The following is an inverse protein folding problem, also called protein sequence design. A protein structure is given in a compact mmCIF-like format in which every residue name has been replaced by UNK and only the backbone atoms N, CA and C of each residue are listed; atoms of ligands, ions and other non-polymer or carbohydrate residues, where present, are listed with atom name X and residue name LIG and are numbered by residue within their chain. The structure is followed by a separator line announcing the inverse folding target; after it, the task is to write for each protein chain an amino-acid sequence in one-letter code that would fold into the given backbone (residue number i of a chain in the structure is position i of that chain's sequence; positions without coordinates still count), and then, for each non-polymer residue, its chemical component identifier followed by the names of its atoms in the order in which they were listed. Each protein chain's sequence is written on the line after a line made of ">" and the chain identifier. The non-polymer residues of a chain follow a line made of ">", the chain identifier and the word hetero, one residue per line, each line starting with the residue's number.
data_IF_053913520733
#
_entry.id   IF_053913520733
#
_cell.length_a   1.000
_cell.length_b   1.000
_cell.length_c   1.000
_cell.angle_alpha   90.00
_cell.angle_beta   90.00
_cell.angle_gamma   90.00
#
_symmetry.space_group_name_H-M   'P 1'
#
loop_
_entity.id
_entity.type
_entity.pdbx_description
1 polymer ?
#
# COMPACT_ATOMS: atom_id res chain seq x y z
N UNK A 1 -48.77 -0.91 4.75
CA UNK A 1 -48.44 0.10 5.94
C UNK A 1 -46.84 -0.51 5.57
N UNK A 2 -46.08 1.38 5.38
CA UNK A 2 -44.86 1.01 5.23
C UNK A 2 -44.20 0.93 6.25
N UNK A 3 -43.12 0.11 7.10
CA UNK A 3 -41.86 -0.05 7.86
C UNK A 3 -40.73 0.68 6.76
N UNK A 4 -40.23 1.33 6.80
CA UNK A 4 -38.72 1.69 6.54
C UNK A 4 -38.27 2.37 7.96
N UNK A 5 -37.13 1.28 8.15
CA UNK A 5 -36.58 1.42 9.63
C UNK A 5 -35.00 1.22 8.59
N UNK A 6 -34.44 2.73 8.35
CA UNK A 6 -33.13 2.43 8.28
C UNK A 6 -32.80 2.98 9.70
N UNK A 7 -31.73 2.19 10.00
CA UNK A 7 -30.96 2.75 11.15
C UNK A 7 -29.44 2.61 11.22
N UNK A 8 -28.83 2.95 10.53
CA UNK A 8 -27.32 2.85 10.94
C UNK A 8 -26.59 3.64 11.49
N UNK A 9 -27.11 2.86 12.85
CA UNK A 9 -26.54 3.27 14.32
C UNK A 9 -25.21 1.87 14.35
N UNK A 10 -24.30 2.50 15.53
CA UNK A 10 -23.20 1.83 16.12
C UNK A 10 -23.76 0.01 16.48
N UNK A 11 -24.12 -0.37 16.05
CA UNK A 11 -24.63 -1.94 16.72
C UNK A 11 -23.42 -2.34 16.44
N UNK A 12 -23.44 -3.50 18.00
CA UNK A 12 -22.63 -4.47 18.41
C UNK A 12 -22.70 -5.50 17.34
N UNK A 13 -21.72 -5.77 16.51
CA UNK A 13 -21.22 -7.12 15.47
C UNK A 13 -22.12 -8.50 16.08
N UNK A 14 -23.26 -9.10 15.63
CA UNK A 14 -23.89 -9.77 16.05
C UNK A 14 -23.04 -11.12 16.65
N UNK A 15 -23.76 -11.64 17.31
CA UNK A 15 -22.74 -13.02 18.23
C UNK A 15 -22.05 -14.20 17.27
N UNK A 16 -22.63 -14.42 16.05
CA UNK A 16 -22.42 -14.87 14.71
C UNK A 16 -22.37 -14.14 13.28
N UNK A 17 -21.39 -14.13 12.70
CA UNK A 17 -21.29 -13.82 11.24
C UNK A 17 -21.48 -15.14 10.57
N UNK A 18 -23.34 -15.01 9.81
CA UNK A 18 -23.99 -15.96 9.01
C UNK A 18 -23.72 -15.23 7.56
N UNK A 19 -24.14 -15.70 6.36
CA UNK A 19 -24.44 -15.34 5.27
C UNK A 19 -25.04 -13.89 4.58
N UNK A 20 -25.76 -13.88 5.69
CA UNK A 20 -27.08 -12.29 5.23
C UNK A 20 -26.25 -11.30 6.06
N UNK A 21 -25.04 -11.88 6.87
CA UNK A 21 -24.37 -10.38 7.76
C UNK A 21 -23.69 -10.17 6.68
N UNK A 22 -22.91 -11.19 5.33
CA UNK A 22 -22.34 -10.58 4.29
C UNK A 22 -22.91 -9.67 3.43
N UNK A 23 -24.35 -10.22 3.43
CA UNK A 23 -25.06 -9.58 2.39
C UNK A 23 -25.45 -8.03 2.77
N UNK A 24 -25.49 -8.38 4.31
CA UNK A 24 -25.66 -6.88 4.78
C UNK A 24 -24.76 -5.99 4.57
N UNK A 25 -23.04 -6.31 4.78
CA UNK A 25 -22.01 -5.49 4.17
C UNK A 25 -21.92 -4.89 2.72
N UNK A 26 -22.35 -6.12 1.71
CA UNK A 26 -22.31 -5.15 0.70
C UNK A 26 -23.83 -4.44 0.53
N UNK A 27 -24.86 -4.01 1.05
CA UNK A 27 -26.14 -3.47 1.25
C UNK A 27 -26.15 -2.17 1.58
N UNK A 28 -25.04 -1.85 3.07
CA UNK A 28 -24.79 -0.45 3.76
C UNK A 28 -23.29 -0.21 3.80
N UNK A 29 -23.69 0.52 4.64
CA UNK A 29 -22.33 1.42 5.31
C UNK A 29 -21.77 0.54 6.34
N UNK A 30 -20.57 -0.13 6.33
CA UNK A 30 -19.96 -0.51 7.29
C UNK A 30 -18.31 0.21 7.59
N UNK A 31 -17.65 -0.08 8.56
CA UNK A 31 -16.08 -0.43 8.37
C UNK A 31 -15.69 -0.91 9.70
N UNK A 32 -14.92 -2.06 8.83
CA UNK A 32 -14.44 -3.01 9.73
C UNK A 32 -12.73 -2.95 10.15
N UNK A 33 -12.14 -3.26 11.17
CA UNK A 33 -10.90 -2.64 12.01
C UNK A 33 -10.50 -4.40 12.43
N UNK A 34 -9.26 -5.05 11.36
CA UNK A 34 -8.79 -5.72 12.17
C UNK A 34 -7.39 -5.48 12.43
N UNK A 35 -7.46 -5.87 13.84
CA UNK A 35 -6.29 -5.85 14.75
C UNK A 35 -5.79 -6.88 15.04
N UNK A 36 -4.30 -7.72 14.85
CA UNK A 36 -4.10 -7.99 15.37
C UNK A 36 -2.79 -7.55 16.49
N UNK A 37 -2.88 -8.38 17.61
CA UNK A 37 -1.56 -7.85 18.49
C UNK A 37 0.07 -8.39 18.16
N UNK A 38 0.49 -7.34 18.72
CA UNK A 38 1.85 -7.80 18.31
C UNK A 38 2.82 -8.59 18.65
N UNK A 39 1.97 -8.59 19.93
CA UNK A 39 2.90 -10.03 21.25
C UNK A 39 2.42 -11.44 20.67
N UNK A 40 1.81 -11.53 19.70
CA UNK A 40 0.60 -12.75 19.63
C UNK A 40 0.77 -13.24 18.07
N UNK A 41 1.98 -13.86 17.58
CA UNK A 41 2.18 -14.08 16.32
C UNK A 41 1.47 -15.32 15.50
N UNK A 42 0.68 -16.00 16.58
CA UNK A 42 0.00 -17.06 16.16
C UNK A 42 -1.38 -16.93 15.57
N UNK A 43 -1.54 -15.56 15.67
CA UNK A 43 -3.22 -15.21 15.40
C UNK A 43 -2.27 -14.47 14.01
N UNK A 44 -1.79 -14.26 12.98
CA UNK A 44 -1.23 -13.89 12.16
C UNK A 44 -1.91 -14.66 11.10
N UNK A 45 -1.56 -15.92 10.40
CA UNK A 45 -2.67 -16.63 9.53
C UNK A 45 -4.21 -16.20 9.75
N UNK A 46 -4.92 -16.09 11.23
CA UNK A 46 -6.29 -16.08 11.33
C UNK A 46 -6.17 -14.45 10.78
N UNK A 47 -5.90 -13.78 11.35
CA UNK A 47 -6.20 -12.09 10.55
C UNK A 47 -5.78 -12.05 9.18
N UNK A 48 -4.56 -12.75 8.37
CA UNK A 48 -4.46 -13.37 6.79
C UNK A 48 -5.80 -13.78 5.96
N UNK A 49 -6.33 -14.62 6.77
CA UNK A 49 -7.51 -15.67 6.30
C UNK A 49 -8.53 -14.57 6.26
N UNK A 50 -9.05 -14.11 8.05
CA UNK A 50 -9.80 -12.71 7.60
C UNK A 50 -9.75 -11.75 6.26
N UNK A 51 -8.56 -11.09 6.39
CA UNK A 51 -8.31 -10.30 5.31
C UNK A 51 -8.46 -10.94 3.56
N UNK A 52 -8.28 -11.84 3.79
CA UNK A 52 -8.37 -12.48 2.12
C UNK A 52 -9.56 -13.05 2.09
N UNK A 53 -10.79 -13.02 2.99
CA UNK A 53 -12.13 -13.48 3.07
C UNK A 53 -12.81 -12.07 2.58
N UNK A 54 -12.74 -11.06 3.20
CA UNK A 54 -12.82 -9.81 3.27
C UNK A 54 -12.97 -8.82 2.08
N UNK A 55 -11.53 -8.93 1.57
CA UNK A 55 -11.07 -9.05 -0.27
C UNK A 55 -11.64 -9.34 -1.04
N UNK A 56 -12.12 -11.12 -1.14
CA UNK A 56 -12.93 -11.95 -1.81
C UNK A 56 -14.79 -11.21 -1.67
N UNK A 57 -15.10 -11.06 -0.56
CA UNK A 57 -16.30 -10.02 -0.82
C UNK A 57 -16.07 -8.93 -1.40
N UNK A 58 -15.32 -8.00 -1.25
CA UNK A 58 -15.17 -6.93 -1.73
C UNK A 58 -14.96 -7.12 -3.38
N UNK A 59 -14.17 -7.93 -3.78
CA UNK A 59 -13.85 -7.96 -5.37
C UNK A 59 -14.97 -8.76 -5.90
N UNK A 60 -15.87 -9.62 -5.36
CA UNK A 60 -16.84 -10.79 -6.22
C UNK A 60 -18.02 -9.97 -6.31
N UNK A 61 -17.93 -8.98 -5.24
CA UNK A 61 -19.62 -8.58 -4.93
C UNK A 61 -19.69 -6.75 -5.70
N UNK A 62 -21.02 -6.52 -6.06
CA UNK A 62 -21.49 -5.43 -5.82
C UNK A 62 -21.59 -4.47 -4.67
N UNK A 63 -20.88 -3.27 -4.01
CA UNK A 63 -20.77 -2.39 -3.24
C UNK A 63 -21.61 -1.13 -3.36
N UNK A 64 -22.77 -1.48 -2.52
CA UNK A 64 -24.09 -0.23 -2.44
C UNK A 64 -23.31 1.04 -2.20
N UNK A 65 -22.28 1.00 -1.57
CA UNK A 65 -21.17 2.39 -1.09
C UNK A 65 -20.04 2.43 -1.65
N UNK A 66 -19.10 3.54 -1.74
CA UNK A 66 -17.99 3.09 -2.02
C UNK A 66 -16.75 2.30 -1.19
N UNK A 67 -16.23 1.69 -1.21
CA UNK A 67 -15.40 1.09 -0.04
C UNK A 67 -13.92 1.72 -0.24
N UNK A 68 -12.64 1.55 0.78
CA UNK A 68 -11.38 1.90 0.57
C UNK A 68 -10.89 1.19 1.57
N UNK A 69 -10.04 0.77 1.09
CA UNK A 69 -9.20 -0.07 1.82
C UNK A 69 -7.97 0.07 2.26
N UNK A 70 -7.67 0.24 3.39
CA UNK A 70 -6.10 0.45 4.68
C UNK A 70 -5.14 -0.25 5.11
N UNK A 71 -4.15 -0.78 4.30
CA UNK A 71 -3.59 -1.64 5.17
C UNK A 71 -2.64 -1.17 5.55
N UNK A 72 -2.26 -0.62 7.16
CA UNK A 72 -0.98 -0.54 7.49
C UNK A 72 -0.02 -1.71 8.20
N UNK A 73 1.10 -1.53 7.47
CA UNK A 73 2.16 -2.46 8.00
C UNK A 73 1.63 -4.20 7.62
N UNK A 74 1.28 -3.88 6.24
CA UNK A 74 0.31 -5.08 5.70
C UNK A 74 1.23 -6.34 5.91
N UNK A 75 2.50 -6.83 5.87
CA UNK A 75 3.13 -8.09 5.73
C UNK A 75 3.34 -8.21 7.03
N UNK A 76 2.23 -7.90 7.93
CA UNK A 76 2.20 -8.04 9.86
C UNK A 76 1.13 -9.34 9.48
N UNK A 77 0.07 -9.12 8.53
CA UNK A 77 -1.13 -10.28 8.07
C UNK A 77 -0.91 -11.53 7.59
N UNK A 78 0.48 -11.67 7.35
CA UNK A 78 1.08 -12.97 6.59
C UNK A 78 0.90 -12.83 4.94
N UNK A 79 1.06 -13.87 4.59
CA UNK A 79 0.79 -14.06 3.07
C UNK A 79 -0.52 -14.31 2.68
N UNK A 80 -0.84 -13.31 1.93
CA UNK A 80 -2.23 -13.11 1.28
C UNK A 80 -2.68 -14.19 -0.13
N UNK A 81 -3.36 -15.05 -0.31
CA UNK A 81 -2.86 -15.39 -1.82
C UNK A 81 -3.59 -14.45 -2.67
N UNK A 82 -2.68 -14.56 -3.51
CA UNK A 82 -3.43 -13.89 -4.96
C UNK A 82 -3.45 -12.12 -4.39
N UNK A 83 -3.03 -11.64 -3.69
CA UNK A 83 -2.83 -10.47 -3.37
C UNK A 83 -2.93 -9.38 -4.28
N UNK A 84 -1.42 -9.99 -4.91
CA UNK A 84 -1.18 -8.48 -6.54
C UNK A 84 -2.57 -8.45 -7.18
N UNK A 85 -3.56 -9.64 -7.59
CA UNK A 85 -4.33 -10.13 -8.63
C UNK A 85 -5.47 -8.97 -8.04
N UNK A 86 -6.08 -9.37 -6.73
CA UNK A 86 -6.83 -8.56 -5.81
C UNK A 86 -6.89 -7.07 -5.94
N UNK A 87 -5.57 -6.53 -5.35
CA UNK A 87 -5.19 -5.05 -5.92
C UNK A 87 -5.12 -4.66 -7.17
N UNK A 88 -5.12 -5.64 -8.52
CA UNK A 88 -5.67 -5.15 -9.99
C UNK A 88 -6.78 -4.98 -10.09
N UNK A 89 -7.70 -5.95 -9.63
CA UNK A 89 -9.13 -6.25 -9.65
C UNK A 89 -9.81 -4.73 -8.76
N UNK A 90 -9.37 -4.27 -7.79
CA UNK A 90 -10.12 -2.77 -6.93
C UNK A 90 -9.43 -1.80 -7.64
N UNK A 91 -8.23 -1.94 -8.24
CA UNK A 91 -7.90 -0.49 -9.21
C UNK A 91 -8.59 -0.73 -10.25
N UNK A 92 -9.10 -1.34 -10.64
CA UNK A 92 -10.16 -1.27 -11.98
C UNK A 92 -11.42 -0.81 -10.95
N UNK A 93 -11.85 -1.31 -10.23
CA UNK A 93 -13.31 -0.86 -9.88
C UNK A 93 -13.15 0.25 -9.09
N UNK A 94 -12.12 0.85 -9.23
CA UNK A 94 -12.12 2.34 -8.30
C UNK A 94 -12.34 2.27 -7.14
N UNK A 95 -11.68 1.16 -5.97
CA UNK A 95 -11.80 1.02 -4.58
C UNK A 95 -10.18 1.29 -4.41
N UNK A 96 -9.76 2.68 -3.69
CA UNK A 96 -8.93 3.12 -3.07
C UNK A 96 -8.22 1.94 -2.46
N UNK A 97 -7.03 1.53 -2.25
CA UNK A 97 -6.06 0.75 -2.03
C UNK A 97 -4.74 1.70 -1.32
N UNK A 98 -4.62 1.77 -0.34
CA UNK A 98 -3.31 2.25 0.76
C UNK A 98 -2.66 1.19 1.54
N UNK A 99 -1.17 0.79 0.77
CA UNK A 99 -0.23 -0.31 1.62
C UNK A 99 0.46 0.55 2.43
N UNK A 100 0.86 0.45 3.44
CA UNK A 100 1.70 0.99 4.65
C UNK A 100 2.84 -0.05 4.74
N UNK A 101 3.99 -0.30 4.28
CA UNK A 101 5.09 -0.81 4.33
C UNK A 101 6.49 -0.15 5.45
N UNK A 102 6.88 -0.59 6.08
CA UNK A 102 7.97 -0.17 7.08
C UNK A 102 9.86 -0.19 6.12
N UNK A 103 9.72 -1.41 5.14
CA UNK A 103 10.80 -2.15 4.95
C UNK A 103 10.53 -2.77 3.69
N UNK A 104 11.35 -2.61 2.93
CA UNK A 104 11.16 -3.95 1.74
C UNK A 104 11.24 -5.59 2.28
N UNK A 105 12.74 -5.52 2.70
CA UNK A 105 13.15 -6.37 3.15
C UNK A 105 11.55 -7.51 4.53
N UNK A 106 11.34 -7.37 4.78
CA UNK A 106 9.76 -8.40 5.27
C UNK A 106 8.73 -8.73 4.18
N UNK A 107 8.82 -8.23 3.32
CA UNK A 107 7.74 -7.81 2.18
C UNK A 107 8.41 -9.20 0.97
N UNK A 108 9.88 -8.96 0.95
CA UNK A 108 10.48 -9.62 -0.06
C UNK A 108 10.70 -11.33 0.15
N UNK A 109 10.63 -11.31 1.73
CA UNK A 109 10.77 -12.98 2.31
C UNK A 109 8.68 -13.32 2.51
N UNK A 110 8.30 -12.34 2.35
CA UNK A 110 7.07 -13.07 2.66
C UNK A 110 6.81 -13.09 1.52
N UNK A 111 6.70 -12.27 0.25
CA UNK A 111 5.70 -12.45 -1.18
C UNK A 111 7.27 -13.02 -2.40
N UNK A 112 8.33 -12.85 -2.16
CA UNK A 112 9.25 -13.71 -2.96
C UNK A 112 9.21 -12.35 -4.06
N UNK A 113 8.94 -13.41 -4.90
CA UNK A 113 9.14 -12.02 -6.19
C UNK A 113 7.85 -11.82 -6.93
N UNK A 114 6.62 -11.48 -6.26
CA UNK A 114 5.30 -11.04 -5.85
C UNK A 114 5.59 -9.56 -5.55
N UNK A 115 6.96 -9.19 -4.65
CA UNK A 115 6.98 -8.12 -3.93
C UNK A 115 7.64 -7.69 -5.16
N UNK A 116 7.95 -7.64 -5.75
CA UNK A 116 8.53 -6.44 -6.84
C UNK A 116 6.92 -6.08 -7.73
N UNK A 117 6.18 -6.95 -7.99
CA UNK A 117 4.93 -6.56 -8.25
C UNK A 117 4.12 -5.49 -7.36
N UNK A 118 4.01 -5.49 -5.95
CA UNK A 118 3.51 -5.10 -4.93
C UNK A 118 4.07 -3.31 -4.80
N UNK A 119 5.36 -3.75 -4.97
CA UNK A 119 6.28 -2.10 -5.35
C UNK A 119 5.97 -1.47 -6.32
N UNK A 120 6.24 -2.41 -7.33
CA UNK A 120 5.53 -1.37 -8.86
C UNK A 120 4.08 -0.73 -9.18
N UNK A 121 2.91 -1.94 -8.97
CA UNK A 121 1.76 -1.45 -9.01
C UNK A 121 0.78 -0.58 -8.70
N UNK A 122 1.27 0.05 -7.54
CA UNK A 122 0.94 1.45 -6.42
C UNK A 122 1.21 2.70 -7.60
N UNK A 123 0.34 3.39 -7.97
CA UNK A 123 0.27 4.27 -8.91
C UNK A 123 1.22 5.77 -7.96
N UNK A 124 1.22 5.70 -6.97
CA UNK A 124 1.56 6.57 -6.36
C UNK A 124 2.19 5.93 -5.18
N UNK A 125 3.30 6.49 -4.77
CA UNK A 125 4.32 6.18 -3.88
C UNK A 125 4.60 7.06 -2.89
N UNK A 126 4.66 6.90 -1.65
CA UNK A 126 5.17 8.06 -0.82
C UNK A 126 6.02 7.13 -0.09
N UNK A 127 7.31 8.24 0.09
CA UNK A 127 8.28 7.31 0.90
C UNK A 127 8.74 8.23 1.88
N UNK A 128 8.45 7.71 3.31
CA UNK A 128 9.76 8.52 4.33
C UNK A 128 11.25 8.13 4.67
N UNK A 129 11.46 8.97 5.25
CA UNK A 129 12.91 8.88 5.53
C UNK A 129 13.43 7.59 6.08
N UNK A 130 14.40 6.52 5.50
CA UNK A 130 14.99 5.55 5.39
C UNK A 130 16.38 5.99 6.14
N UNK A 131 16.62 4.65 7.14
CA UNK A 131 17.88 4.70 7.76
C UNK A 131 18.79 3.16 7.18
N UNK A 132 18.33 2.53 6.40
CA UNK A 132 19.18 1.73 5.24
C UNK A 132 19.60 1.95 4.37
N UNK A 133 20.40 1.68 4.00
CA UNK A 133 21.32 2.24 2.54
C UNK A 133 21.53 1.75 1.88
N UNK A 134 20.72 0.62 1.60
CA UNK A 134 20.14 -0.32 0.25
C UNK A 134 18.62 -0.13 -0.15
N UNK A 135 18.04 0.15 0.82
CA UNK A 135 16.60 0.80 1.12
C UNK A 135 16.40 2.00 0.35
N UNK A 136 17.22 3.25 0.79
CA UNK A 136 18.07 4.22 0.12
C UNK A 136 18.38 4.32 -1.28
N UNK A 137 19.37 3.24 -1.87
CA UNK A 137 19.31 3.12 -2.79
C UNK A 137 18.72 2.53 -3.77
N UNK A 138 17.71 1.55 -3.76
CA UNK A 138 16.02 1.39 -4.61
C UNK A 138 15.35 2.42 -4.53
N UNK A 139 15.22 3.44 -3.49
CA UNK A 139 14.62 4.86 -3.60
C UNK A 139 14.80 5.54 -4.25
N UNK A 140 16.42 6.11 -4.42
CA UNK A 140 17.40 6.74 -5.42
C UNK A 140 16.59 6.48 -6.66
N UNK A 141 16.93 4.96 -6.84
CA UNK A 141 16.96 4.28 -8.19
C UNK A 141 14.62 4.55 -8.98
N UNK A 142 14.36 4.34 -7.63
CA UNK A 142 12.45 4.41 -8.27
C UNK A 142 12.44 6.07 -8.30
N UNK A 143 12.91 6.58 -7.65
CA UNK A 143 12.65 8.17 -8.02
C UNK A 143 13.56 8.64 -9.53
N UNK A 144 14.31 7.80 -9.85
CA UNK A 144 14.93 8.34 -11.27
C UNK A 144 15.88 9.26 -11.45
N UNK A 145 16.41 9.54 -12.32
CA UNK A 145 17.33 10.85 -12.57
C UNK A 145 17.01 12.10 -13.28
N UNK A 146 17.04 13.18 -12.80
CA UNK A 146 17.16 14.04 -13.67
C UNK A 146 18.45 14.92 -14.73
N UNK A 147 18.24 14.95 -15.78
CA UNK A 147 19.42 14.97 -16.92
C UNK A 147 19.44 16.64 -16.76
N UNK A 148 20.38 16.87 -16.23
CA UNK A 148 20.94 18.58 -15.88
C UNK A 148 22.05 19.23 -17.92
N UNK A 149 21.59 20.11 -17.95
CA UNK A 149 22.66 20.38 -19.69
C UNK A 149 23.62 21.46 -18.55
N UNK A 150 24.14 21.24 -17.76
CA UNK A 150 25.34 22.05 -17.20
C UNK A 150 26.21 22.76 -18.08
N UNK A 151 26.05 24.24 -18.45
CA UNK A 151 27.40 24.78 -19.89
C UNK A 151 28.32 25.36 -18.45
N UNK A 152 29.33 24.39 -18.78
CA UNK A 152 30.74 24.84 -17.84
C UNK A 152 31.57 26.27 -18.86
N UNK A 153 31.45 27.03 -18.14
CA UNK A 153 32.55 28.36 -18.95
C UNK A 153 33.90 28.47 -18.21
N UNK A 154 34.89 27.38 -19.15
CA UNK A 154 36.25 27.35 -19.00
C UNK A 154 37.23 28.82 -18.58
N UNK A 155 37.89 29.33 -17.85
CA UNK A 155 38.31 30.88 -17.69
C UNK A 155 39.34 31.01 -19.17
N UNK A 156 39.14 30.01 -19.92
CA UNK A 156 39.63 30.68 -21.64
C UNK A 156 38.56 30.97 -22.79
N UNK A 157 37.03 30.90 -21.75
CA UNK A 157 36.09 31.18 -23.19
C UNK A 157 35.36 30.25 -23.28
N UNK A 158 35.87 29.14 -22.99
CA UNK A 158 35.31 27.63 -24.03
C UNK A 158 34.41 27.08 -23.07
N UNK A 159 32.94 27.56 -23.98
CA UNK A 159 32.08 26.95 -23.56
C UNK A 159 32.02 25.37 -23.62
N UNK A 160 31.97 24.49 -22.25
CA UNK A 160 31.55 23.36 -22.32
C UNK A 160 30.37 22.56 -21.88
N UNK A 161 29.58 22.21 -23.08
CA UNK A 161 28.35 21.59 -22.39
C UNK A 161 28.48 19.90 -22.06
N UNK A 162 28.33 19.87 -20.75
CA UNK A 162 28.04 18.24 -20.02
C UNK A 162 26.86 18.03 -19.93
N UNK A 163 26.27 16.74 -20.63
CA UNK A 163 25.36 16.47 -20.32
C UNK A 163 25.69 14.97 -19.02
N UNK A 164 24.93 15.82 -18.25
CA UNK A 164 25.43 14.59 -17.17
C UNK A 164 24.10 14.38 -15.85
N UNK A 165 23.93 13.12 -15.82
CA UNK A 165 22.59 12.31 -15.40
C UNK A 165 22.80 12.19 -14.04
N UNK A 166 22.31 12.94 -12.95
CA UNK A 166 22.03 13.05 -11.51
C UNK A 166 20.66 12.35 -11.00
N UNK A 167 20.60 11.74 -9.99
CA UNK A 167 19.90 11.63 -9.29
C UNK A 167 18.65 12.29 -8.75
N UNK A 168 17.61 12.58 -8.73
CA UNK A 168 16.82 13.17 -8.48
C UNK A 168 16.37 13.64 -6.71
N UNK A 169 17.08 12.78 -6.37
CA UNK A 169 17.41 12.72 -4.52
C UNK A 169 18.85 12.08 -4.22
N UNK A 170 19.93 12.08 -4.12
CA UNK A 170 20.65 10.50 -3.61
C UNK A 170 20.12 10.30 -2.39
N UNK A 171 21.50 9.16 -2.37
CA UNK A 171 21.46 8.15 -1.52
C UNK A 171 21.73 8.76 0.18
N UNK A 172 22.41 10.23 0.05
CA UNK A 172 23.05 10.54 1.25
C UNK A 172 21.62 11.34 1.53
N UNK A 173 20.88 12.07 1.07
CA UNK A 173 20.14 12.92 0.79
C UNK A 173 18.35 12.68 1.52
N UNK A 174 18.47 10.82 1.00
CA UNK A 174 17.00 10.46 1.80
C UNK A 174 17.88 9.62 3.07
N UNK A 175 19.08 9.36 3.08
CA UNK A 175 19.78 9.27 4.87
C UNK A 175 19.40 10.37 5.37
N UNK A 176 19.19 11.26 5.10
CA UNK A 176 19.56 12.68 6.14
C UNK A 176 17.87 13.64 5.91
N UNK A 177 17.19 13.12 5.24
CA UNK A 177 15.66 13.61 5.21
C UNK A 177 15.00 14.42 6.16
N UNK A 178 14.78 15.48 5.69
CA UNK A 178 14.12 16.10 7.62
C UNK A 178 15.25 16.76 8.36
N UNK A 179 16.59 16.55 8.08
CA UNK A 179 17.79 17.03 8.90
C UNK A 179 17.99 18.71 8.23
N UNK A 180 17.75 19.93 8.31
CA UNK A 180 18.12 21.04 7.39
C UNK A 180 19.26 21.71 8.95
#
# INVERSE_FOLDING_TARGET
>A
MTQVTTTVGWQKLPEYIDSSDLDAISSGLFTIYLATPADKPEYKPLAAMMLNLMLSVVVNRPMATPVSLYLDEFTNFGYVRGFTSKLTILRHDKIPAILGVQDFVPMQNLYGDEAKLLISQPATKLFFKTNDHETAKQLSQMLGEAQDNDVKVTSTGQLREAKEKEPLLGVDELLNLGVI
#
